data_IF_613949059026
#
_entry.id   IF_613949059026
#
_cell.length_a   1.000
_cell.length_b   1.000
_cell.length_c   1.000
_cell.angle_alpha   90.00
_cell.angle_beta   90.00
_cell.angle_gamma   90.00
#
_symmetry.space_group_name_H-M   'P 1'
#
loop_
_entity.id
_entity.type
_entity.pdbx_description
1 polymer ?
#
# COMPACT_ATOMS: atom_id res chain seq x y z
N UNK A 1 17.82 6.61 -26.87
CA UNK A 1 16.94 7.37 -26.64
C UNK A 1 15.89 6.41 -27.68
N UNK A 2 14.72 6.07 -27.11
CA UNK A 2 13.61 5.09 -27.82
C UNK A 2 12.51 5.96 -28.06
N UNK A 3 12.15 5.67 -28.81
CA UNK A 3 10.88 6.42 -29.52
C UNK A 3 9.50 5.00 -29.73
N UNK A 4 8.32 4.72 -28.77
CA UNK A 4 7.16 4.05 -28.60
C UNK A 4 6.26 3.92 -29.44
N UNK A 5 5.47 3.68 -29.88
CA UNK A 5 4.14 3.99 -30.26
C UNK A 5 2.84 3.38 -29.94
N UNK A 6 1.81 4.14 -29.16
CA UNK A 6 0.61 3.47 -28.71
C UNK A 6 0.18 2.53 -29.54
N UNK A 7 -0.41 1.58 -29.22
CA UNK A 7 -1.30 0.66 -30.10
C UNK A 7 -2.65 0.98 -30.32
N UNK A 8 -3.66 1.87 -29.56
CA UNK A 8 -4.71 2.51 -29.49
C UNK A 8 -5.00 3.93 -30.08
N UNK A 9 -3.29 4.49 -30.04
CA UNK A 9 -3.00 6.15 -30.90
C UNK A 9 -2.06 5.91 -31.20
N UNK A 10 -2.01 5.62 -32.37
CA UNK A 10 -1.10 5.53 -33.96
C UNK A 10 0.27 6.89 -33.57
N UNK A 11 -0.67 7.86 -33.79
CA UNK A 11 -0.29 9.13 -33.57
C UNK A 11 0.40 9.75 -32.58
N UNK A 12 0.02 8.99 -31.58
CA UNK A 12 0.69 8.74 -30.10
C UNK A 12 2.07 8.74 -29.54
N UNK A 13 2.88 9.29 -29.65
CA UNK A 13 4.55 8.95 -29.69
C UNK A 13 4.75 9.34 -27.97
N UNK A 14 6.03 8.00 -27.42
CA UNK A 14 6.25 8.57 -26.21
C UNK A 14 7.95 8.27 -26.39
N UNK A 15 8.64 9.53 -25.88
CA UNK A 15 10.43 9.37 -25.88
C UNK A 15 10.62 8.82 -24.71
N UNK A 16 11.18 7.91 -24.76
CA UNK A 16 12.26 7.54 -23.43
C UNK A 16 13.63 7.94 -24.05
N UNK A 17 14.39 8.17 -22.29
CA UNK A 17 15.60 8.38 -22.14
C UNK A 17 15.89 7.78 -20.98
N UNK A 18 16.97 6.46 -21.12
CA UNK A 18 17.71 5.52 -20.41
C UNK A 18 18.88 5.55 -20.24
N UNK A 19 19.60 5.77 -19.29
CA UNK A 19 21.04 5.18 -18.91
C UNK A 19 21.92 3.94 -19.33
N UNK A 20 20.22 2.72 -18.97
CA UNK A 20 20.28 1.61 -18.83
C UNK A 20 20.52 1.23 -21.13
N UNK A 21 22.01 0.53 -21.43
CA UNK A 21 21.92 0.33 -22.95
C UNK A 21 21.46 -1.20 -22.98
N UNK A 22 21.61 -2.28 -21.82
CA UNK A 22 21.65 -3.83 -21.87
C UNK A 22 20.34 -4.31 -22.23
N UNK A 23 19.16 -3.08 -22.15
CA UNK A 23 17.71 -3.73 -22.03
C UNK A 23 17.02 -3.31 -22.94
N UNK A 24 16.51 -4.44 -23.76
CA UNK A 24 15.60 -3.83 -25.05
C UNK A 24 14.53 -2.65 -24.46
N UNK A 25 14.38 -1.97 -25.84
CA UNK A 25 13.79 -1.21 -25.78
C UNK A 25 12.27 -1.37 -25.31
N UNK A 26 11.79 -2.81 -25.25
CA UNK A 26 10.19 -2.93 -24.89
C UNK A 26 10.36 -3.32 -23.23
N UNK A 27 11.71 -3.84 -22.52
CA UNK A 27 11.69 -3.92 -21.34
C UNK A 27 11.77 -2.70 -20.67
N UNK A 28 12.66 -1.22 -21.31
CA UNK A 28 12.98 -0.44 -20.57
C UNK A 28 11.06 0.15 -21.01
N UNK A 29 10.28 -0.18 -21.81
CA UNK A 29 9.13 0.97 -22.17
C UNK A 29 8.29 -0.04 -21.08
N UNK A 30 8.30 -0.98 -21.03
CA UNK A 30 7.51 -1.86 -19.29
C UNK A 30 8.04 -1.62 -18.04
N UNK A 31 8.85 -1.21 -17.93
CA UNK A 31 9.33 -0.57 -17.10
C UNK A 31 9.04 0.99 -16.63
N UNK A 32 8.56 1.72 -16.96
CA UNK A 32 8.65 2.62 -17.72
C UNK A 32 6.81 2.54 -17.06
N UNK A 33 6.23 1.38 -17.81
CA UNK A 33 4.76 1.69 -17.30
C UNK A 33 4.66 1.21 -15.59
N UNK A 34 5.38 0.85 -15.10
CA UNK A 34 5.27 0.16 -13.67
C UNK A 34 5.31 1.89 -12.97
N UNK A 35 5.63 3.33 -13.77
CA UNK A 35 5.66 4.57 -13.22
C UNK A 35 4.60 4.91 -12.54
N UNK A 36 3.08 3.99 -13.04
CA UNK A 36 2.15 4.32 -12.99
C UNK A 36 1.59 3.66 -11.44
N UNK A 37 2.37 2.79 -10.81
CA UNK A 37 2.27 2.25 -9.96
C UNK A 37 2.20 2.89 -8.58
N UNK A 38 3.37 4.02 -8.74
CA UNK A 38 3.70 5.19 -7.55
C UNK A 38 2.10 5.60 -7.44
N UNK A 39 1.76 6.30 -8.29
CA UNK A 39 0.35 7.25 -8.13
C UNK A 39 -0.77 6.41 -7.72
N UNK A 40 -1.00 5.20 -7.97
CA UNK A 40 -1.68 4.43 -7.06
C UNK A 40 -1.37 3.83 -6.03
N UNK A 41 -0.43 4.21 -5.37
CA UNK A 41 0.18 4.09 -4.04
C UNK A 41 0.32 5.47 -3.16
N UNK A 42 0.46 6.30 -3.86
CA UNK A 42 0.08 7.90 -3.01
C UNK A 42 -1.41 8.04 -3.16
N UNK A 43 -1.95 7.55 -4.00
CA UNK A 43 -3.68 7.23 -3.82
C UNK A 43 -4.45 6.33 -2.49
N UNK A 44 -3.62 5.28 -2.42
CA UNK A 44 -3.67 4.26 -1.49
C UNK A 44 -3.47 5.11 -0.31
N UNK A 45 -1.98 5.75 0.12
CA UNK A 45 -1.69 6.47 1.34
C UNK A 45 -2.83 7.24 1.55
N UNK A 46 -3.29 8.43 0.92
CA UNK A 46 -4.28 9.67 1.10
C UNK A 46 -5.24 8.99 1.51
N UNK A 47 -5.93 8.06 0.40
CA UNK A 47 -7.41 7.97 0.81
C UNK A 47 -7.35 6.95 1.86
N UNK A 48 -6.75 5.60 1.95
CA UNK A 48 -7.09 4.87 2.58
C UNK A 48 -6.26 5.07 4.66
N UNK A 49 -5.35 5.13 4.12
CA UNK A 49 -4.83 5.21 5.59
C UNK A 49 -4.78 7.15 6.47
N UNK A 50 -6.23 7.47 5.63
CA UNK A 50 -5.97 9.26 6.18
C UNK A 50 -4.87 10.03 6.53
N UNK A 51 -3.56 9.55 5.99
CA UNK A 51 -2.63 10.56 6.32
C UNK A 51 -2.76 12.28 6.16
N UNK A 52 -3.93 12.53 5.40
CA UNK A 52 -4.46 14.00 5.17
C UNK A 52 -4.76 14.89 6.56
N UNK A 53 -4.86 14.44 8.01
CA UNK A 53 -5.38 14.48 9.17
C UNK A 53 -3.89 14.37 9.91
N UNK A 54 -2.52 15.39 10.01
CA UNK A 54 -1.84 15.12 10.91
C UNK A 54 -2.18 15.46 12.33
N UNK A 55 -1.81 14.70 13.29
CA UNK A 55 -1.76 14.34 14.71
C UNK A 55 -1.38 15.52 15.41
N UNK A 56 -0.14 15.86 14.65
CA UNK A 56 1.08 17.30 15.01
C UNK A 56 1.92 17.90 13.92
N UNK A 57 2.12 18.89 14.57
CA UNK A 57 2.66 19.76 13.27
C UNK A 57 4.14 19.80 13.60
N UNK A 58 4.87 19.39 14.66
CA UNK A 58 6.22 19.58 14.58
C UNK A 58 6.35 18.60 13.09
N UNK A 59 7.70 18.83 12.85
CA UNK A 59 8.76 18.18 12.15
C UNK A 59 9.26 16.77 12.54
N UNK A 60 9.27 16.52 13.90
CA UNK A 60 9.60 15.27 14.58
C UNK A 60 8.12 14.74 14.54
N UNK A 61 7.12 14.92 14.62
CA UNK A 61 5.83 14.35 14.45
C UNK A 61 5.09 14.42 13.61
N UNK A 62 5.73 14.75 12.14
CA UNK A 62 5.33 14.83 11.15
C UNK A 62 5.93 13.21 10.54
N UNK A 63 7.39 13.23 10.76
CA UNK A 63 8.14 12.40 10.16
C UNK A 63 7.67 10.64 11.18
N UNK A 64 7.35 11.16 12.12
CA UNK A 64 7.13 9.58 12.81
C UNK A 64 5.67 8.92 12.30
N UNK A 65 4.78 10.74 12.04
CA UNK A 65 3.74 9.76 11.87
C UNK A 65 3.66 9.13 10.06
N UNK A 66 4.82 9.70 9.15
CA UNK A 66 4.96 9.43 7.94
C UNK A 66 5.80 8.14 7.99
N UNK A 67 6.81 7.67 9.07
CA UNK A 67 7.20 6.21 8.85
C UNK A 67 5.76 5.65 9.48
N UNK A 68 5.41 5.51 10.58
CA UNK A 68 4.21 4.84 10.99
C UNK A 68 2.97 4.61 10.24
N UNK A 69 2.51 5.43 9.24
CA UNK A 69 1.99 5.29 7.99
C UNK A 69 2.23 4.22 6.69
N UNK A 70 3.46 4.60 6.38
CA UNK A 70 4.65 3.73 5.26
C UNK A 70 4.74 2.32 6.37
N UNK A 71 4.77 2.07 7.18
CA UNK A 71 4.96 0.87 7.76
C UNK A 71 3.27 0.17 8.03
N UNK A 72 2.26 1.04 8.62
CA UNK A 72 1.22 0.45 7.96
C UNK A 72 0.79 -0.05 7.09
N UNK A 73 0.85 0.86 6.08
CA UNK A 73 0.77 0.71 4.35
C UNK A 73 1.73 -0.88 3.93
N UNK A 74 2.95 -1.02 4.63
CA UNK A 74 3.50 -2.38 4.32
C UNK A 74 2.68 -3.28 4.83
N UNK A 75 2.39 -3.95 5.80
CA UNK A 75 1.93 -4.19 6.61
C UNK A 75 -0.44 -5.06 5.76
N UNK A 76 -0.56 -3.94 5.06
CA UNK A 76 -2.04 -3.83 4.86
C UNK A 76 -1.72 -4.48 3.50
N UNK A 77 -0.30 -3.82 2.79
CA UNK A 77 -0.11 -4.82 1.03
C UNK A 77 0.44 -5.97 1.53
N UNK A 78 0.97 -6.55 2.46
CA UNK A 78 1.43 -8.02 2.56
C UNK A 78 -0.13 -8.76 2.69
N UNK A 79 -0.55 -8.38 3.82
CA UNK A 79 -1.95 -9.10 4.07
C UNK A 79 -3.06 -9.10 3.08
N UNK A 80 -2.99 -8.25 1.69
CA UNK A 80 -3.33 -8.00 0.79
C UNK A 80 -3.14 -9.13 0.12
N UNK A 81 -1.71 -9.03 -0.30
CA UNK A 81 -1.27 -10.16 -1.30
C UNK A 81 -1.36 -11.53 -0.36
N UNK A 82 -1.08 -11.99 0.73
CA UNK A 82 -1.26 -13.41 1.36
C UNK A 82 -2.91 -13.83 1.48
N UNK A 83 -3.34 -13.11 1.12
CA UNK A 83 -5.13 -13.35 1.10
C UNK A 83 -5.63 -13.32 0.07
N UNK A 84 -5.03 -12.33 -1.43
CA UNK A 84 -5.63 -12.53 -2.35
C UNK A 84 -6.89 -11.31 -2.66
N UNK A 85 -6.98 -10.42 -1.74
CA UNK A 85 -8.07 -9.58 -1.80
C UNK A 85 -7.96 -8.24 -2.31
N UNK A 86 -8.80 -7.34 -2.19
CA UNK A 86 -8.24 -5.77 -2.53
C UNK A 86 -8.25 -4.92 -1.39
N UNK A 87 -7.49 -4.14 -1.15
CA UNK A 87 -6.82 -3.42 -0.59
C UNK A 87 -7.48 -2.51 0.66
N UNK A 88 -8.95 -2.15 0.69
CA UNK A 88 -10.10 -2.11 1.17
C UNK A 88 -10.39 -3.05 1.84
N UNK A 89 -10.68 -4.53 1.63
CA UNK A 89 -10.90 -5.29 2.10
C UNK A 89 -9.79 -5.91 3.36
N UNK A 90 -9.09 -5.79 2.38
CA UNK A 90 -7.64 -6.11 3.25
C UNK A 90 -7.52 -5.00 5.12
N UNK A 91 -7.62 -3.77 4.48
CA UNK A 91 -7.47 -2.88 5.57
C UNK A 91 -8.70 -3.23 6.84
N UNK A 92 -10.04 -3.14 6.14
CA UNK A 92 -10.95 -3.73 7.19
C UNK A 92 -10.77 -4.75 7.63
N UNK A 93 -10.39 -5.66 7.10
CA UNK A 93 -9.72 -7.40 7.67
C UNK A 93 -9.16 -7.57 8.80
N UNK A 94 -8.24 -6.56 8.34
CA UNK A 94 -6.96 -6.57 9.20
C UNK A 94 -6.89 -5.77 10.35
N UNK A 95 -7.74 -4.41 10.31
CA UNK A 95 -8.22 -4.14 11.72
C UNK A 95 -9.06 -4.63 12.44
N UNK A 96 -10.08 -5.51 11.86
CA UNK A 96 -10.74 -6.28 12.62
C UNK A 96 -9.92 -7.13 13.82
N UNK A 97 -9.18 -8.16 12.66
CA UNK A 97 -8.19 -8.92 13.09
C UNK A 97 -7.59 -8.87 14.52
N UNK A 98 -6.95 -7.54 14.58
CA UNK A 98 -6.24 -6.60 15.16
C UNK A 98 -6.89 -6.36 16.49
N UNK A 99 -8.22 -5.99 16.24
CA UNK A 99 -9.07 -5.79 17.24
C UNK A 99 -9.35 -7.18 18.13
N UNK A 100 -9.72 -7.82 17.14
CA UNK A 100 -10.04 -9.22 18.68
C UNK A 100 -8.70 -9.92 19.02
N UNK A 101 -7.91 -9.45 18.41
CA UNK A 101 -6.28 -10.26 18.85
C UNK A 101 -6.12 -9.06 20.54
N UNK A 102 -6.13 -8.28 20.14
CA UNK A 102 -6.20 -7.03 21.61
C UNK A 102 -7.24 -7.20 22.67
N UNK A 103 -8.32 -7.66 22.05
CA UNK A 103 -9.51 -8.00 23.09
C UNK A 103 -9.27 -9.86 23.67
N UNK A 104 -9.26 -10.07 23.12
CA UNK A 104 -8.36 -11.57 23.36
C UNK A 104 -7.62 -11.62 24.25
N UNK A 105 -6.40 -10.81 24.41
CA UNK A 105 -5.11 -10.40 25.38
C UNK A 105 -5.80 -9.64 26.46
N UNK A 106 -7.19 -8.87 26.39
CA UNK A 106 -7.08 -7.34 27.75
C UNK A 106 -8.30 -8.88 28.07
N UNK A 107 -9.20 -10.10 27.42
CA UNK A 107 -9.68 -11.15 28.52
C UNK A 107 -8.35 -11.38 29.36
N UNK A 108 -7.83 -12.48 28.57
CA UNK A 108 -6.40 -13.51 29.54
C UNK A 108 -6.30 -12.27 30.30
N UNK A 109 -5.54 -11.19 30.59
CA UNK A 109 -5.02 -10.21 31.60
C UNK A 109 -6.16 -9.99 32.08
N UNK A 110 -7.07 -10.26 31.98
CA UNK A 110 -8.67 -9.71 33.07
C UNK A 110 -9.02 -11.02 33.89
N UNK A 111 -7.95 -12.55 33.96
CA UNK A 111 -8.45 -13.69 34.26
C UNK A 111 -9.99 -14.57 33.66
N UNK A 112 -10.19 -13.77 32.49
CA UNK A 112 -11.49 -14.23 31.92
C UNK A 112 -10.97 -15.05 30.66
N UNK A 113 -12.14 -16.02 30.18
CA UNK A 113 -11.56 -17.17 29.11
C UNK A 113 -12.01 -16.12 27.36
N UNK A 114 -10.72 -16.04 26.80
CA UNK A 114 -10.83 -15.67 25.45
C UNK A 114 -11.69 -16.53 24.39
N UNK A 115 -11.70 -17.75 24.53
CA UNK A 115 -12.61 -18.87 23.95
C UNK A 115 -14.14 -18.21 23.87
N UNK A 116 -14.37 -17.60 24.76
CA UNK A 116 -16.28 -17.44 24.78
C UNK A 116 -16.43 -16.39 23.91
N UNK A 117 -15.38 -15.41 23.57
CA UNK A 117 -15.36 -14.10 22.35
C UNK A 117 -15.27 -14.96 21.06
N UNK A 118 -14.50 -16.25 20.41
CA UNK A 118 -15.00 -16.56 19.28
C UNK A 118 -15.67 -17.67 19.23
N UNK A 119 -16.34 -17.84 19.84
CA UNK A 119 -17.67 -18.98 19.49
C UNK A 119 -18.51 -18.51 18.19
N UNK A 120 -18.47 -19.70 17.49
CA UNK A 120 -19.28 -19.24 15.78
C UNK A 120 -20.49 -18.29 15.54
#
# INVERSE_FOLDING_TARGET
MIIAYSKDEPEKQFWFITNEFDLTAKDITDAYKCRWDIEVFFRFIKQELNVSHLVSLNKNGIEVMLYMTLIVAMFVLIYKRTNEIGYKTAKRRFAMELRNLIISMIVVESGGDPSLFFKT
#
